data_IF_989577688857
#
_entry.id   IF_989577688857
#
_cell.length_a   1.000
_cell.length_b   1.000
_cell.length_c   1.000
_cell.angle_alpha   90.00
_cell.angle_beta   90.00
_cell.angle_gamma   90.00
#
_symmetry.space_group_name_H-M   'P 1'
#
loop_
_entity.id
_entity.type
_entity.pdbx_description
1 polymer ?
#
# COMPACT_ATOMS: atom_id res chain seq x y z
N UNK A 1 -31.68 3.12 -8.07
CA UNK A 1 -31.24 2.33 -9.48
C UNK A 1 -29.96 1.09 -9.45
N UNK A 2 -30.14 0.39 -9.67
CA UNK A 2 -28.83 -1.09 -9.33
C UNK A 2 -27.61 -0.24 -10.21
N UNK A 3 -26.68 -0.22 -9.21
CA UNK A 3 -25.03 0.12 -9.61
C UNK A 3 -24.93 -0.86 -11.01
N UNK A 4 -25.07 -1.69 -11.46
CA UNK A 4 -25.21 -3.04 -12.33
C UNK A 4 -25.79 -2.43 -13.41
N UNK A 5 -26.87 -2.02 -13.57
CA UNK A 5 -27.78 -1.83 -14.40
C UNK A 5 -27.19 -0.16 -14.67
N UNK A 6 -26.36 0.93 -14.30
CA UNK A 6 -26.15 2.06 -14.60
C UNK A 6 -25.08 1.32 -15.83
N UNK A 7 -24.13 0.59 -14.72
CA UNK A 7 -22.71 -0.05 -15.72
C UNK A 7 -23.57 -0.62 -16.92
N UNK A 8 -24.28 -1.41 -16.86
CA UNK A 8 -24.68 -1.78 -18.37
C UNK A 8 -25.07 -0.80 -19.65
N UNK A 9 -25.52 0.49 -19.11
CA UNK A 9 -26.22 1.40 -19.41
C UNK A 9 -24.72 1.88 -20.40
N UNK A 10 -24.18 2.44 -19.61
CA UNK A 10 -22.76 3.00 -19.94
C UNK A 10 -21.95 2.26 -21.31
N UNK A 11 -21.99 0.96 -20.62
CA UNK A 11 -21.16 0.20 -21.76
C UNK A 11 -21.65 -0.15 -23.42
N UNK A 12 -23.32 0.31 -22.82
CA UNK A 12 -24.05 -0.16 -24.20
C UNK A 12 -24.17 0.92 -25.03
N UNK A 13 -23.90 2.35 -24.63
CA UNK A 13 -23.77 3.77 -24.49
C UNK A 13 -22.17 3.86 -25.53
N UNK A 14 -21.38 3.63 -24.73
CA UNK A 14 -20.18 4.03 -24.60
C UNK A 14 -18.59 3.11 -24.79
N UNK A 15 -19.19 1.78 -24.68
CA UNK A 15 -18.10 0.34 -25.13
C UNK A 15 -17.06 0.78 -24.10
N UNK A 16 -15.63 0.75 -24.85
CA UNK A 16 -14.51 0.89 -24.16
C UNK A 16 -13.81 1.67 -23.21
N UNK A 17 -14.59 3.00 -23.72
CA UNK A 17 -14.50 4.56 -23.37
C UNK A 17 -14.74 4.74 -21.88
N UNK A 18 -15.82 3.49 -21.73
CA UNK A 18 -16.24 3.56 -20.01
C UNK A 18 -14.98 2.88 -19.24
N UNK A 19 -14.54 1.87 -19.40
CA UNK A 19 -13.34 1.42 -18.57
C UNK A 19 -12.09 2.65 -18.74
N UNK A 20 -12.25 3.09 -19.44
CA UNK A 20 -10.52 4.05 -20.18
C UNK A 20 -10.92 5.62 -18.76
N UNK A 21 -12.66 6.27 -19.21
CA UNK A 21 -12.31 7.02 -18.78
C UNK A 21 -12.55 6.73 -16.80
N UNK A 22 -13.36 6.27 -16.79
CA UNK A 22 -13.81 5.27 -15.54
C UNK A 22 -13.25 5.08 -14.45
N UNK A 23 -11.83 4.36 -15.18
CA UNK A 23 -10.20 4.06 -14.04
C UNK A 23 -9.69 5.17 -14.04
N UNK A 24 -9.28 5.93 -15.72
CA UNK A 24 -9.13 7.13 -15.23
C UNK A 24 -9.20 8.26 -13.91
N UNK A 25 -10.56 8.34 -13.91
CA UNK A 25 -11.64 9.34 -13.00
C UNK A 25 -11.39 8.72 -11.80
N UNK A 26 -11.85 7.30 -11.61
CA UNK A 26 -11.15 6.82 -10.35
C UNK A 26 -10.01 7.25 -9.45
N UNK A 27 -8.81 7.03 -10.48
CA UNK A 27 -7.49 7.20 -9.34
C UNK A 27 -7.42 8.63 -9.48
N UNK A 28 -7.93 9.60 -9.57
CA UNK A 28 -8.07 10.88 -9.83
C UNK A 28 -8.69 11.59 -8.45
N UNK A 29 -9.04 10.46 -7.84
CA UNK A 29 -10.51 11.01 -6.51
C UNK A 29 -11.80 10.87 -6.76
N UNK A 30 -12.36 10.22 -8.04
CA UNK A 30 -13.69 9.77 -8.07
C UNK A 30 -14.64 8.84 -8.12
N UNK A 31 -15.71 8.51 -7.30
CA UNK A 31 -16.04 7.51 -6.88
C UNK A 31 -16.43 6.71 -8.41
N UNK A 32 -15.60 5.59 -8.37
CA UNK A 32 -16.43 4.71 -9.68
C UNK A 32 -15.97 3.55 -9.01
N UNK A 33 -16.69 2.58 -9.59
CA UNK A 33 -16.33 1.30 -8.97
C UNK A 33 -15.66 0.55 -10.15
N UNK A 34 -14.60 0.59 -9.98
CA UNK A 34 -13.54 -0.20 -10.94
C UNK A 34 -13.62 -1.45 -10.92
N UNK A 35 -13.35 -2.27 -10.11
CA UNK A 35 -13.32 -3.43 -9.54
C UNK A 35 -14.83 -4.18 -10.47
N UNK A 36 -15.78 -3.63 -9.82
CA UNK A 36 -17.20 -4.27 -10.46
C UNK A 36 -17.11 -3.75 -11.86
N UNK A 37 -16.69 -2.80 -12.42
CA UNK A 37 -16.87 -2.08 -14.03
C UNK A 37 -15.96 -3.04 -14.99
N UNK A 38 -14.66 -3.80 -14.50
CA UNK A 38 -13.74 -4.26 -14.79
C UNK A 38 -14.03 -5.99 -15.01
N UNK A 39 -14.52 -6.66 -14.08
CA UNK A 39 -15.44 -7.85 -13.96
C UNK A 39 -16.66 -7.96 -14.90
N UNK A 40 -17.85 -6.35 -14.82
CA UNK A 40 -18.71 -6.87 -16.03
C UNK A 40 -18.10 -7.26 -17.44
N UNK A 41 -17.00 -5.87 -17.58
CA UNK A 41 -16.61 -5.82 -19.21
C UNK A 41 -15.92 -7.27 -19.15
N UNK A 42 -14.98 -7.89 -18.48
CA UNK A 42 -14.63 -9.87 -18.37
C UNK A 42 -15.88 -10.01 -18.81
N UNK A 43 -17.06 -10.15 -18.36
CA UNK A 43 -18.23 -11.29 -18.84
C UNK A 43 -18.33 -10.62 -20.16
N UNK A 44 -18.53 -9.62 -20.69
CA UNK A 44 -18.83 -8.96 -21.88
C UNK A 44 -18.03 -9.36 -23.15
N UNK A 45 -16.44 -9.65 -22.36
CA UNK A 45 -15.57 -10.46 -23.50
C UNK A 45 -16.26 -11.93 -23.63
N UNK A 46 -16.33 -12.83 -22.24
CA UNK A 46 -16.91 -14.14 -22.08
C UNK A 46 -18.04 -14.09 -23.00
N UNK A 47 -18.44 -13.18 -23.70
CA UNK A 47 -19.93 -13.06 -24.26
C UNK A 47 -19.61 -12.58 -26.11
N UNK A 48 -18.30 -12.50 -26.06
CA UNK A 48 -17.97 -12.17 -27.74
C UNK A 48 -18.14 -11.04 -27.59
N UNK A 49 -18.58 -10.06 -26.97
CA UNK A 49 -19.11 -8.70 -27.21
C UNK A 49 -18.06 -7.82 -27.67
N UNK A 50 -17.12 -7.70 -26.58
CA UNK A 50 -16.16 -7.04 -26.19
C UNK A 50 -14.35 -8.06 -26.13
N UNK A 51 -13.45 -7.28 -27.00
CA UNK A 51 -11.59 -7.83 -27.10
C UNK A 51 -11.51 -7.67 -25.96
N UNK A 52 -10.84 -8.87 -25.75
CA UNK A 52 -10.25 -8.84 -23.85
C UNK A 52 -8.96 -8.29 -23.77
N UNK A 53 -7.99 -8.34 -25.17
CA UNK A 53 -6.81 -7.52 -25.03
C UNK A 53 -6.70 -6.26 -25.40
N UNK A 54 -7.81 -5.86 -26.09
CA UNK A 54 -8.35 -4.71 -26.11
C UNK A 54 -8.60 -4.11 -24.95
N UNK A 55 -9.66 -4.80 -23.98
CA UNK A 55 -10.25 -4.10 -22.51
C UNK A 55 -8.77 -3.62 -21.21
N UNK A 56 -7.80 -5.37 -21.52
CA UNK A 56 -6.60 -5.11 -20.81
C UNK A 56 -5.77 -4.01 -21.15
N UNK A 57 -6.18 -3.11 -22.19
CA UNK A 57 -4.96 -2.19 -23.04
C UNK A 57 -5.55 -1.10 -22.51
N UNK A 58 -6.59 -0.90 -22.24
CA UNK A 58 -7.81 0.38 -22.35
C UNK A 58 -7.80 0.81 -20.82
N UNK A 59 -8.19 -0.55 -20.28
CA UNK A 59 -8.16 -0.52 -19.00
C UNK A 59 -6.50 -0.28 -17.92
N UNK A 60 -5.61 -0.39 -18.32
CA UNK A 60 -4.01 -0.14 -17.69
C UNK A 60 -4.21 1.04 -18.59
N UNK A 61 -4.24 1.55 -19.85
CA UNK A 61 -3.95 3.12 -19.88
C UNK A 61 -4.71 4.20 -18.85
N UNK A 62 -5.78 3.76 -18.83
CA UNK A 62 -6.99 4.53 -17.82
C UNK A 62 -6.21 5.11 -16.74
N UNK A 63 -6.18 3.68 -15.85
CA UNK A 63 -5.25 3.39 -14.30
C UNK A 63 -4.14 4.16 -14.24
N UNK A 64 -3.23 3.59 -14.76
CA UNK A 64 -1.72 4.24 -15.33
C UNK A 64 -1.46 6.01 -15.74
N UNK A 65 -2.28 5.95 -16.50
CA UNK A 65 -2.42 7.55 -16.86
C UNK A 65 -3.21 8.33 -15.47
N UNK A 66 -4.02 7.90 -14.97
CA UNK A 66 -4.73 8.44 -13.50
C UNK A 66 -3.75 8.67 -12.54
N UNK A 67 -3.13 7.48 -12.08
CA UNK A 67 -1.93 7.44 -11.48
C UNK A 67 -0.66 8.22 -11.42
N UNK A 68 -0.08 8.26 -12.75
CA UNK A 68 0.74 9.26 -13.21
C UNK A 68 0.43 10.98 -13.02
N UNK A 69 -0.85 11.22 -13.52
CA UNK A 69 -1.98 12.24 -12.83
C UNK A 69 -1.49 12.58 -11.29
N UNK A 70 -2.04 11.95 -10.34
CA UNK A 70 -2.11 11.95 -9.08
C UNK A 70 -0.46 11.94 -8.45
N UNK A 71 0.40 11.71 -9.11
CA UNK A 71 1.64 11.44 -9.04
C UNK A 71 2.18 12.74 -8.89
N UNK A 72 1.85 13.64 -10.30
CA UNK A 72 2.55 14.59 -10.29
C UNK A 72 1.71 15.98 -10.01
N UNK A 73 0.78 15.86 -9.56
CA UNK A 73 -0.14 16.38 -8.42
C UNK A 73 0.64 16.09 -7.20
N UNK A 74 0.76 15.29 -6.37
CA UNK A 74 1.46 15.18 -5.20
C UNK A 74 2.85 15.59 -5.00
N UNK A 75 3.41 15.52 -6.11
CA UNK A 75 4.59 15.96 -6.44
C UNK A 75 4.77 17.50 -6.28
N UNK A 76 4.07 17.86 -6.98
CA UNK A 76 3.74 19.50 -7.37
C UNK A 76 3.02 19.81 -5.33
N UNK A 77 2.92 19.46 -4.91
CA UNK A 77 1.94 19.89 -3.82
C UNK A 77 2.83 19.62 -2.77
N UNK A 78 3.84 18.66 -2.39
CA UNK A 78 4.32 18.15 -1.92
C UNK A 78 4.99 18.99 -0.40
N UNK A 79 6.14 19.67 -1.24
CA UNK A 79 6.56 20.52 -0.12
C UNK A 79 5.82 21.37 0.28
N UNK A 80 4.76 22.70 -0.13
CA UNK A 80 3.73 23.34 -0.13
C UNK A 80 2.99 23.03 1.20
N UNK A 81 2.33 21.75 0.47
CA UNK A 81 1.41 20.61 1.57
C UNK A 81 2.04 20.28 3.16
N UNK A 82 3.80 20.08 3.08
CA UNK A 82 3.80 19.71 4.09
C UNK A 82 4.04 20.94 5.23
N UNK A 83 4.45 22.03 4.13
CA UNK A 83 4.66 23.20 5.29
C UNK A 83 3.50 23.40 5.75
N UNK A 84 2.20 23.80 5.12
CA UNK A 84 1.40 24.24 5.83
C UNK A 84 0.19 23.73 6.32
N UNK A 85 0.45 22.40 5.82
CA UNK A 85 -0.37 21.12 7.10
C UNK A 85 0.23 20.04 7.67
N UNK A 86 1.61 20.14 7.82
CA UNK A 86 2.71 19.05 8.26
C UNK A 86 2.45 19.16 9.44
N UNK A 87 2.32 20.03 10.10
CA UNK A 87 1.99 20.39 11.89
C UNK A 87 0.99 19.45 12.08
N UNK A 88 -0.63 19.38 11.36
CA UNK A 88 -1.14 18.85 11.62
C UNK A 88 -1.57 17.01 11.55
N UNK A 89 -0.65 17.04 10.56
CA UNK A 89 -0.47 15.20 10.21
C UNK A 89 1.22 15.21 11.52
N UNK A 90 1.65 15.66 12.00
CA UNK A 90 2.84 15.33 12.67
C UNK A 90 4.17 15.43 11.90
N UNK A 91 3.91 15.41 10.41
CA UNK A 91 5.73 15.53 9.75
C UNK A 91 6.02 17.12 9.67
N UNK A 92 7.54 16.05 10.62
CA UNK A 92 8.48 17.52 10.16
C UNK A 92 9.09 17.24 8.95
N UNK A 93 9.68 18.16 8.44
CA UNK A 93 10.96 17.85 7.02
C UNK A 93 11.95 17.07 7.65
N UNK A 94 12.24 16.24 8.40
CA UNK A 94 13.28 15.81 8.72
C UNK A 94 12.71 14.22 9.43
N UNK A 95 11.26 14.10 9.16
CA UNK A 95 10.44 12.71 9.34
C UNK A 95 9.87 12.45 7.98
N UNK A 96 10.10 13.55 7.33
CA UNK A 96 9.80 13.19 5.50
C UNK A 96 11.02 12.59 5.33
N UNK A 97 12.25 13.18 4.96
CA UNK A 97 13.40 12.36 4.74
C UNK A 97 13.65 11.27 5.10
N UNK A 98 13.09 10.95 6.81
CA UNK A 98 13.49 9.95 7.07
C UNK A 98 12.15 8.74 6.52
N UNK A 99 11.05 8.95 6.13
CA UNK A 99 9.77 8.51 5.62
C UNK A 99 9.88 7.75 4.12
N UNK A 100 10.85 8.72 3.14
CA UNK A 100 11.96 9.05 2.02
C UNK A 100 12.43 8.08 2.04
N UNK A 101 13.69 7.61 2.92
CA UNK A 101 14.69 6.65 2.59
C UNK A 101 13.75 5.36 2.81
N UNK A 102 12.43 5.04 4.43
CA UNK A 102 11.99 4.29 4.69
C UNK A 102 11.41 3.70 3.13
N UNK A 103 10.51 4.26 2.40
CA UNK A 103 10.10 3.78 1.32
C UNK A 103 10.82 4.19 0.02
N UNK A 104 11.68 4.55 0.10
CA UNK A 104 12.78 4.37 -0.83
C UNK A 104 12.87 2.35 -1.15
N UNK A 105 13.34 2.42 0.44
CA UNK A 105 14.02 0.88 0.72
C UNK A 105 12.93 -0.29 1.03
N UNK A 106 11.58 0.11 0.96
CA UNK A 106 10.90 -0.89 1.42
C UNK A 106 9.44 -0.50 0.44
N UNK A 107 8.96 0.91 0.46
CA UNK A 107 7.68 1.19 0.00
C UNK A 107 7.16 1.12 -1.40
N UNK A 108 8.31 0.63 -2.39
CA UNK A 108 7.69 -0.19 -3.65
C UNK A 108 6.64 -1.06 -3.48
N UNK A 109 7.05 -2.12 -3.08
CA UNK A 109 6.11 -3.49 -2.92
C UNK A 109 5.03 -2.81 -2.10
N UNK A 110 4.54 -2.01 -1.25
CA UNK A 110 3.85 -1.82 -0.85
C UNK A 110 2.79 -0.94 -1.72
N UNK A 111 3.33 -0.07 -3.23
CA UNK A 111 2.83 0.66 -3.94
C UNK A 111 1.71 -0.48 -4.81
N UNK A 112 2.34 -1.61 -5.27
CA UNK A 112 1.90 -2.78 -5.99
C UNK A 112 0.40 -3.51 -4.73
N UNK A 113 0.84 -3.68 -3.46
CA UNK A 113 0.13 -4.37 -2.68
C UNK A 113 -1.16 -3.35 -2.60
N UNK A 114 -0.90 -1.94 -2.33
CA UNK A 114 -1.64 -0.92 -2.46
C UNK A 114 -3.40 -0.85 -3.41
N UNK A 115 -3.06 -1.31 -4.48
CA UNK A 115 -4.15 -1.72 -5.63
C UNK A 115 -5.00 -2.61 -4.57
N UNK A 116 -4.29 -3.47 -4.52
CA UNK A 116 -5.67 -4.55 -3.42
C UNK A 116 -6.68 -3.93 -2.18
N UNK A 117 -5.89 -2.83 -1.59
CA UNK A 117 -6.76 -2.38 -0.30
C UNK A 117 -7.57 -1.05 -0.82
N UNK A 118 -8.92 -1.12 -0.76
CA UNK A 118 -10.04 -0.08 -0.81
C UNK A 118 -9.72 1.00 -0.24
N UNK A 119 -9.64 2.32 -1.02
CA UNK A 119 -9.20 3.39 -0.29
C UNK A 119 -7.57 3.83 -0.60
N UNK A 120 -6.87 2.95 -0.08
CA UNK A 120 -5.57 3.38 -0.37
C UNK A 120 -5.04 3.53 -1.74
N UNK A 121 -5.05 2.86 -2.59
CA UNK A 121 -4.93 2.80 -4.23
C UNK A 121 -5.15 4.41 -4.98
N UNK A 122 -6.27 5.19 -4.10
CA UNK A 122 -6.45 6.53 -4.77
C UNK A 122 -5.33 7.47 -3.83
N UNK A 123 -5.16 7.34 -3.05
CA UNK A 123 -3.95 7.98 -2.17
C UNK A 123 -2.60 7.90 -3.00
N UNK A 124 -2.30 6.39 -3.51
CA UNK A 124 -1.00 5.58 -3.89
C UNK A 124 -0.37 6.99 -4.40
N UNK A 125 -0.72 7.37 -5.36
CA UNK A 125 0.10 8.08 -6.19
C UNK A 125 0.13 9.46 -5.90
N UNK A 126 -0.76 10.59 -5.30
CA UNK A 126 -0.22 11.61 -4.20
C UNK A 126 0.65 11.35 -3.31
N UNK A 127 0.49 10.04 -2.68
CA UNK A 127 1.71 10.16 -1.63
C UNK A 127 2.79 9.88 -2.28
N UNK A 128 3.10 8.65 -3.49
CA UNK A 128 4.24 9.10 -4.00
C UNK A 128 4.63 10.35 -4.61
N UNK A 129 4.23 10.95 -4.98
CA UNK A 129 4.84 12.34 -5.04
C UNK A 129 4.62 13.13 -4.22
N UNK A 130 3.76 13.06 -2.90
CA UNK A 130 4.32 14.17 -1.74
C UNK A 130 5.73 13.45 -1.44
N UNK A 131 6.18 12.52 -1.25
CA UNK A 131 7.70 12.08 -0.70
C UNK A 131 8.81 12.24 -1.28
N UNK A 132 8.09 12.69 -2.53
CA UNK A 132 9.49 12.69 -3.77
C UNK A 132 9.60 11.91 -4.35
N UNK A 133 9.42 10.52 -4.36
CA UNK A 133 9.64 9.14 -4.90
C UNK A 133 9.81 9.27 -6.64
N UNK A 134 11.22 8.66 -6.66
CA UNK A 134 12.16 8.82 -7.94
C UNK A 134 11.06 8.07 -8.75
N UNK A 135 10.30 8.57 -10.01
CA UNK A 135 9.35 8.43 -10.79
C UNK A 135 9.50 7.03 -11.47
N UNK A 136 11.00 7.16 -11.81
CA UNK A 136 11.10 5.24 -12.55
C UNK A 136 10.44 4.37 -11.36
N UNK A 137 10.95 4.49 -10.13
CA UNK A 137 10.52 3.61 -8.98
C UNK A 137 9.35 3.25 -9.15
N UNK A 138 8.57 4.64 -9.01
CA UNK A 138 7.25 4.92 -8.89
C UNK A 138 6.64 4.29 -9.59
N UNK A 139 6.67 4.08 -11.22
CA UNK A 139 6.20 3.98 -12.27
C UNK A 139 6.25 1.99 -12.46
N UNK A 140 7.04 1.55 -12.14
CA UNK A 140 7.60 0.52 -12.38
C UNK A 140 7.07 -0.63 -11.50
N UNK A 141 6.64 -0.30 -10.09
CA UNK A 141 5.26 -0.70 -9.03
C UNK A 141 4.35 -0.12 -9.29
N UNK A 142 3.38 0.99 -9.65
CA UNK A 142 2.26 1.08 -9.98
C UNK A 142 1.77 0.31 -11.00
N UNK A 143 2.39 0.25 -11.86
CA UNK A 143 2.48 0.05 -13.44
C UNK A 143 2.29 -1.19 -13.49
N UNK A 144 3.33 -2.34 -12.67
CA UNK A 144 2.97 -3.82 -12.27
C UNK A 144 1.90 -3.85 -11.72
N UNK A 145 1.59 -3.30 -10.43
CA UNK A 145 0.58 -3.67 -9.89
C UNK A 145 -0.61 -3.54 -10.65
N UNK A 146 -0.81 -2.31 -11.63
CA UNK A 146 -2.01 -1.71 -12.38
C UNK A 146 -2.16 -3.30 -13.09
N UNK A 147 -1.22 -3.37 -14.00
CA UNK A 147 -1.21 -4.88 -15.04
C UNK A 147 -1.78 -6.00 -14.12
N UNK A 148 -1.43 -6.25 -13.34
CA UNK A 148 -1.88 -7.20 -12.43
C UNK A 148 -3.15 -7.34 -11.90
N UNK A 149 -3.87 -5.88 -11.54
CA UNK A 149 -4.74 -5.80 -11.06
C UNK A 149 -5.60 -5.69 -12.08
N UNK A 150 -5.75 -5.40 -13.36
CA UNK A 150 -6.63 -4.93 -14.49
C UNK A 150 -6.73 -6.61 -15.02
N UNK A 151 -5.83 -7.07 -15.22
CA UNK A 151 -6.06 -8.88 -15.64
C UNK A 151 -6.33 -9.73 -14.88
N UNK A 152 -6.38 -9.76 -13.40
CA UNK A 152 -7.13 -10.02 -12.45
C UNK A 152 -8.78 -10.17 -12.62
N UNK A 153 -9.38 -8.81 -12.23
CA UNK A 153 -10.68 -8.39 -12.77
C UNK A 153 -11.26 -8.53 -13.73
N UNK A 154 -11.01 -8.34 -15.11
CA UNK A 154 -10.74 -8.89 -15.75
C UNK A 154 -11.22 -10.62 -16.19
N UNK A 155 -10.02 -10.89 -15.61
CA UNK A 155 -9.91 -12.47 -15.86
C UNK A 155 -11.30 -13.15 -15.10
N UNK A 156 -11.40 -12.64 -13.63
CA UNK A 156 -12.81 -12.96 -13.55
C UNK A 156 -13.93 -13.05 -14.03
N UNK A 157 -14.31 -11.73 -14.78
CA UNK A 157 -15.23 -11.73 -15.16
C UNK A 157 -15.16 -12.82 -16.89
N UNK A 158 -13.83 -12.83 -16.98
CA UNK A 158 -13.95 -13.94 -18.23
C UNK A 158 -13.95 -15.25 -18.38
N UNK A 159 -13.68 -15.48 -17.14
CA UNK A 159 -13.07 -16.32 -17.09
C UNK A 159 -14.44 -17.78 -16.42
N UNK A 160 -15.14 -16.95 -15.24
CA UNK A 160 -16.66 -17.25 -14.46
C UNK A 160 -17.78 -16.84 -15.19
N UNK A 161 -17.50 -16.22 -16.67
CA UNK A 161 -18.86 -15.87 -17.07
C UNK A 161 -20.15 -15.32 -16.57
N UNK A 162 -21.23 -15.96 -16.54
CA UNK A 162 -22.26 -16.10 -16.18
C UNK A 162 -22.62 -15.44 -14.67
N UNK A 163 -21.14 -16.72 -14.27
CA UNK A 163 -20.87 -16.98 -12.16
C UNK A 163 -20.40 -15.74 -11.82
N UNK A 164 -19.88 -14.90 -12.28
CA UNK A 164 -18.71 -13.53 -12.39
C UNK A 164 -19.36 -12.52 -10.70
N UNK A 165 -20.44 -12.67 -10.39
CA UNK A 165 -21.28 -12.03 -9.45
C UNK A 165 -21.35 -12.93 -8.18
N UNK A 166 -21.24 -14.12 -8.45
CA UNK A 166 -21.25 -15.30 -7.29
C UNK A 166 -19.65 -14.80 -6.89
N UNK A 167 -19.07 -14.71 -6.96
CA UNK A 167 -17.39 -14.66 -7.40
C UNK A 167 -16.91 -13.43 -6.69
N UNK A 168 -17.52 -12.43 -7.75
CA UNK A 168 -17.27 -11.30 -7.03
C UNK A 168 -17.92 -10.80 -5.45
N UNK A 169 -19.13 -11.49 -5.18
CA UNK A 169 -19.58 -11.34 -3.85
C UNK A 169 -18.60 -11.99 -2.60
N UNK A 170 -18.09 -13.11 -3.10
CA UNK A 170 -17.82 -14.32 -2.06
C UNK A 170 -16.02 -13.09 -2.09
N UNK A 171 -15.57 -13.28 -3.02
CA UNK A 171 -14.36 -11.97 -2.84
C UNK A 171 -14.55 -11.24 -1.98
N UNK A 172 -15.18 -9.85 -2.08
CA UNK A 172 -15.45 -8.58 -1.62
C UNK A 172 -15.99 -8.78 -0.10
N UNK A 173 -16.99 -10.21 -0.05
CA UNK A 173 -17.37 -10.75 1.39
C UNK A 173 -16.07 -11.17 2.15
N UNK A 174 -15.19 -11.98 1.51
CA UNK A 174 -14.03 -12.25 2.30
C UNK A 174 -12.70 -11.09 2.24
N UNK A 175 -12.45 -10.38 1.60
CA UNK A 175 -11.33 -9.36 1.02
C UNK A 175 -11.45 -8.52 2.64
N UNK A 176 -12.72 -8.32 3.13
CA UNK A 176 -13.00 -7.43 4.58
C UNK A 176 -11.85 -8.38 5.33
N UNK A 177 -12.03 -9.94 5.99
CA UNK A 177 -11.61 -10.80 6.77
C UNK A 177 -10.41 -10.55 6.71
N UNK A 178 -9.83 -10.87 5.09
CA UNK A 178 -8.64 -11.34 4.93
C UNK A 178 -7.37 -9.61 5.40
N UNK A 179 -8.44 -8.66 4.82
CA UNK A 179 -7.26 -7.68 5.11
C UNK A 179 -7.58 -7.37 6.80
N UNK A 180 -8.35 -7.70 7.26
CA UNK A 180 -8.67 -7.14 8.66
C UNK A 180 -7.09 -8.25 9.54
N UNK A 181 -7.54 -9.67 9.19
CA UNK A 181 -6.45 -10.60 9.39
C UNK A 181 -5.04 -10.12 8.83
N UNK A 182 -4.76 -9.62 7.82
CA UNK A 182 -3.48 -9.35 7.59
C UNK A 182 -2.94 -8.10 8.67
N UNK A 183 -3.99 -7.16 8.88
CA UNK A 183 -3.77 -6.17 9.34
C UNK A 183 -3.38 -6.32 11.29
N UNK A 184 -4.12 -7.60 11.89
CA UNK A 184 -3.74 -7.56 13.09
C UNK A 184 -2.59 -8.86 12.86
N UNK A 185 -2.22 -9.93 11.94
CA UNK A 185 -0.87 -9.89 12.08
C UNK A 185 0.31 -9.25 11.71
N UNK A 186 0.05 -8.21 11.28
CA UNK A 186 0.91 -7.06 10.98
C UNK A 186 1.14 -6.51 12.51
N UNK A 187 0.31 -6.28 12.96
CA UNK A 187 0.20 -5.47 14.43
C UNK A 187 0.81 -6.34 15.30
N UNK A 188 0.44 -7.63 15.76
CA UNK A 188 1.11 -8.81 16.23
C UNK A 188 3.36 -8.92 15.93
N UNK A 189 2.83 -8.88 14.91
CA UNK A 189 4.61 -9.13 14.15
C UNK A 189 5.28 -7.80 14.96
N UNK A 190 4.61 -6.55 14.66
CA UNK A 190 5.32 -5.31 15.39
C UNK A 190 5.13 -5.34 16.93
N UNK A 191 4.14 -5.54 17.37
CA UNK A 191 4.34 -5.72 18.83
C UNK A 191 5.46 -6.81 19.22
N UNK A 192 5.13 -7.66 19.03
CA UNK A 192 6.47 -9.04 18.77
C UNK A 192 7.62 -8.11 18.60
N UNK A 193 8.14 -7.42 17.59
CA UNK A 193 9.05 -7.13 17.70
C UNK A 193 9.73 -5.76 18.56
N UNK A 194 8.46 -4.78 19.05
CA UNK A 194 8.81 -3.96 20.01
C UNK A 194 8.61 -4.70 21.34
N UNK A 195 8.46 -5.65 21.84
CA UNK A 195 8.73 -6.58 23.18
C UNK A 195 10.15 -6.90 22.71
N UNK A 196 10.40 -7.73 22.21
CA UNK A 196 11.82 -8.08 21.87
C UNK A 196 12.73 -7.06 21.65
N UNK A 197 12.40 -6.09 21.02
CA UNK A 197 13.78 -4.57 21.42
C UNK A 197 13.52 -4.17 22.47
N UNK A 198 12.70 -4.14 23.41
CA UNK A 198 12.43 -3.30 24.99
C UNK A 198 13.37 -4.63 25.65
N UNK A 199 13.20 -5.72 25.73
CA UNK A 199 13.55 -7.03 26.57
C UNK A 199 15.19 -6.67 26.33
N UNK A 200 15.45 -6.51 25.12
CA UNK A 200 17.09 -6.69 24.48
C UNK A 200 18.06 -5.08 25.15
N UNK A 201 16.63 -4.33 25.48
CA UNK A 201 16.95 -3.18 25.87
C UNK A 201 17.43 -3.12 27.54
N UNK A 202 16.61 -3.81 27.88
CA UNK A 202 16.64 -3.88 29.55
C UNK A 202 17.68 -4.63 30.24
N UNK A 203 18.13 -6.10 29.14
CA UNK A 203 19.30 -6.79 29.40
C UNK A 203 20.66 -6.32 29.55
N UNK A 204 20.78 -5.14 28.48
CA UNK A 204 21.91 -4.03 28.56
C UNK A 204 21.84 -3.45 29.62
N UNK A 205 21.20 -2.97 30.12
CA UNK A 205 21.00 -2.54 31.58
C UNK A 205 21.34 -2.81 32.80
N UNK A 206 21.64 -4.48 32.97
CA UNK A 206 22.22 -4.85 34.22
C UNK A 206 23.59 -4.21 34.35
N UNK A 207 23.56 -3.40 35.98
CA UNK A 207 25.14 -2.89 36.29
C UNK A 207 25.63 -3.96 36.23
N UNK A 208 26.48 -3.78 35.77
CA UNK A 208 28.42 -4.34 35.88
C UNK A 208 28.51 -4.60 37.39
N UNK A 209 28.05 -5.92 38.13
CA UNK A 209 28.29 -5.98 39.58
C UNK A 209 30.06 -5.49 40.13
N UNK A 210 30.39 -4.21 40.63
CA UNK A 210 31.30 -3.72 40.78
C UNK A 210 32.02 -4.60 41.82
N UNK A 211 32.95 -5.31 41.22
CA UNK A 211 33.83 -6.85 41.97
C UNK A 211 34.69 -5.60 43.42
N UNK A 212 34.11 -5.18 44.28
CA UNK A 212 34.90 -4.58 44.90
C UNK A 212 36.67 -5.47 45.57
N UNK A 213 37.34 -5.09 45.06
CA UNK A 213 38.69 -6.07 45.43
C UNK A 213 38.85 -5.79 46.94
N UNK A 214 39.48 -7.30 47.07
CA UNK A 214 39.56 -7.49 48.76
C UNK A 214 40.61 -7.15 49.16
N UNK A 215 41.00 -6.52 48.84
CA UNK A 215 42.29 -5.97 49.93
C UNK A 215 42.44 -6.58 51.28
N UNK A 216 43.16 -7.59 51.36
CA UNK A 216 43.04 -7.93 52.18
C UNK A 216 44.56 -7.60 52.94
N UNK A 217 44.91 -6.84 53.55
CA UNK A 217 45.94 -5.92 53.95
C UNK A 217 46.60 -6.88 55.25
N UNK A 218 47.75 -7.77 55.15
CA UNK A 218 48.33 -8.80 55.86
C UNK A 218 49.22 -7.37 56.70
N UNK A 219 48.74 -7.67 58.04
CA UNK A 219 49.64 -6.95 58.82
C UNK A 219 50.37 -7.54 59.76
N UNK A 220 51.67 -7.14 59.35
CA UNK A 220 52.99 -8.22 59.92
C UNK A 220 53.64 -7.82 61.01
N UNK A 221 52.72 -8.30 62.51
CA UNK A 221 53.65 -7.69 63.52
C UNK A 221 54.71 -8.16 63.43
N UNK A 222 56.11 -7.68 63.17
CA UNK A 222 57.71 -7.71 64.25
C UNK A 222 57.33 -7.45 65.37
N UNK A 223 57.59 -8.53 66.40
CA UNK A 223 57.84 -8.46 68.14
C UNK A 223 58.96 -7.98 68.19
N UNK A 224 59.48 -6.95 69.23
CA UNK A 224 60.59 -6.92 69.42
C UNK A 224 61.67 -7.81 70.12
N UNK A 225 62.91 -7.72 69.94
CA UNK A 225 63.91 -8.15 71.03
C UNK A 225 64.83 -7.74 70.98
N UNK A 226 65.51 -6.64 72.00
CA UNK A 226 66.68 -6.34 72.33
C UNK A 226 67.17 -5.02 71.92
#
# INVERSE_FOLDING_TARGET
MDMLKWIQELFASYGYSVLFFGLLLEFIALPFPGETTMAFAGFLSFTGRLDFFTLVIVAFLGTTIGMTITYFIGLKAGLPFIQRYGKWFMFSPAKLEKTQRWFEKYGSVLISIGYFIPGVRHFTGYFAGIIALPFRKFAMYAYGGAIFWVVLFLGIGKIFGPQWMGIFHLIESYALWIAVSVLAIAALIVIYRYRAAISLRLRRRKPVATLEPKVQVKVKETSKTR
#
